data_IF_848238824538
#
_entry.id   IF_848238824538
#
_cell.length_a   1.000
_cell.length_b   1.000
_cell.length_c   1.000
_cell.angle_alpha   90.00
_cell.angle_beta   90.00
_cell.angle_gamma   90.00
#
_symmetry.space_group_name_H-M   'P 1'
#
loop_
_entity.id
_entity.type
_entity.pdbx_description
1 polymer ?
#
# COMPACT_ATOMS: atom_id res chain seq x y z
N UNK A 1 -3.57 7.36 -2.25
CA UNK A 1 -4.04 7.03 -1.98
C UNK A 1 -3.32 6.52 -0.79
N UNK A 2 -4.40 6.13 0.15
CA UNK A 2 -3.97 5.83 1.44
C UNK A 2 -4.12 4.27 1.94
N UNK A 3 -3.26 3.45 3.10
CA UNK A 3 -2.83 2.22 2.89
C UNK A 3 -4.05 2.18 3.74
N UNK A 4 -4.68 0.57 3.60
CA UNK A 4 -5.41 0.01 4.33
C UNK A 4 -5.66 -0.29 5.75
N UNK A 5 -5.30 0.69 6.24
CA UNK A 5 -4.46 0.08 8.20
C UNK A 5 -5.98 1.07 8.77
N UNK A 6 -5.84 0.22 10.24
CA UNK A 6 -6.33 0.87 11.02
C UNK A 6 -5.81 2.43 11.27
N UNK A 7 -6.91 2.96 11.74
CA UNK A 7 -6.71 4.69 11.85
C UNK A 7 -7.55 5.39 12.65
N UNK A 8 -7.40 5.99 13.33
CA UNK A 8 -8.28 6.82 13.78
C UNK A 8 -9.40 7.39 13.79
N UNK A 9 -9.39 8.23 12.41
CA UNK A 9 -11.04 8.08 11.11
C UNK A 9 -11.41 6.73 10.95
N UNK A 10 -10.77 5.53 10.77
CA UNK A 10 -11.60 4.53 10.37
C UNK A 10 -12.05 3.76 12.33
N UNK A 11 -11.47 4.35 13.13
CA UNK A 11 -12.06 3.64 14.18
C UNK A 11 -13.13 4.03 14.58
N UNK A 12 -12.97 5.50 14.58
CA UNK A 12 -14.19 6.10 14.82
C UNK A 12 -15.14 5.60 13.85
N UNK A 13 -15.38 5.71 12.61
CA UNK A 13 -16.21 5.23 11.78
C UNK A 13 -16.67 4.04 12.11
N UNK A 14 -16.21 2.56 12.71
CA UNK A 14 -16.49 1.73 13.00
C UNK A 14 -17.69 2.10 14.58
N UNK A 15 -16.57 2.92 15.73
CA UNK A 15 -17.33 3.22 17.04
C UNK A 15 -18.82 3.62 16.60
N UNK A 16 -19.09 4.86 15.69
CA UNK A 16 -19.93 5.53 15.02
C UNK A 16 -21.05 5.02 14.18
N UNK A 17 -20.44 3.80 13.30
CA UNK A 17 -21.61 2.65 12.85
C UNK A 17 -22.14 1.89 13.83
N UNK A 18 -20.96 0.88 15.04
CA UNK A 18 -21.93 0.22 16.20
C UNK A 18 -22.99 1.03 16.83
N UNK A 19 -22.38 2.29 17.21
CA UNK A 19 -23.67 3.02 18.07
C UNK A 19 -25.40 2.74 17.46
N UNK A 20 -24.91 3.81 16.10
CA UNK A 20 -26.09 3.71 15.29
C UNK A 20 -27.38 2.61 14.84
N UNK A 21 -26.35 1.37 15.06
CA UNK A 21 -27.04 0.32 14.74
C UNK A 21 -27.49 -0.48 15.95
N UNK A 22 -27.42 0.01 17.21
CA UNK A 22 -28.34 -0.80 18.52
C UNK A 22 -26.95 -1.37 19.47
N UNK A 23 -25.66 -1.24 19.42
CA UNK A 23 -24.83 -1.86 19.61
C UNK A 23 -23.77 -2.84 18.78
N UNK A 24 -24.17 -3.67 18.13
CA UNK A 24 -23.80 -4.75 17.47
C UNK A 24 -24.11 -4.25 15.84
N UNK A 25 -22.51 -4.35 14.74
CA UNK A 25 -22.28 -4.51 13.49
C UNK A 25 -22.19 -6.05 12.89
N UNK A 26 -22.44 -6.23 12.18
CA UNK A 26 -21.76 -7.25 10.89
C UNK A 26 -20.55 -6.70 10.02
N UNK A 27 -19.90 -7.75 10.25
CA UNK A 27 -18.11 -7.41 9.44
C UNK A 27 -18.61 -6.89 7.90
N UNK A 28 -19.46 -7.59 7.01
CA UNK A 28 -19.93 -7.57 6.17
C UNK A 28 -20.54 -5.64 6.12
N UNK A 29 -21.55 -5.42 6.83
CA UNK A 29 -22.17 -4.33 6.31
C UNK A 29 -20.96 -3.08 6.73
N UNK A 30 -19.79 -3.37 7.79
CA UNK A 30 -18.78 -2.31 7.78
C UNK A 30 -18.01 -2.53 6.35
N UNK A 31 -17.70 -3.29 6.13
CA UNK A 31 -16.95 -3.47 4.22
C UNK A 31 -18.05 -2.93 3.14
N UNK A 32 -19.29 -3.32 3.06
CA UNK A 32 -19.87 -2.73 1.90
C UNK A 32 -20.78 -1.03 1.99
N UNK A 33 -20.37 -0.62 3.20
CA UNK A 33 -21.26 1.03 3.50
C UNK A 33 -19.94 1.93 3.77
N UNK A 34 -18.90 1.40 4.53
CA UNK A 34 -17.82 1.95 4.82
C UNK A 34 -16.55 1.35 4.44
N UNK A 35 -16.75 0.09 3.37
CA UNK A 35 -15.13 0.43 2.86
C UNK A 35 -14.13 -0.03 3.33
N UNK A 36 -14.68 -0.64 5.18
CA UNK A 36 -13.39 -1.44 6.13
C UNK A 36 -13.68 -2.82 5.76
N UNK A 37 -12.39 -3.19 5.47
CA UNK A 37 -12.30 -4.47 5.50
C UNK A 37 -11.44 -5.16 6.58
N UNK A 38 -11.80 -6.60 6.59
CA UNK A 38 -11.83 -7.87 7.69
C UNK A 38 -10.44 -7.44 8.40
N UNK A 39 -9.41 -7.47 7.87
CA UNK A 39 -8.17 -7.04 8.18
C UNK A 39 -7.96 -6.09 9.31
N UNK A 40 -8.50 -4.52 8.67
CA UNK A 40 -8.81 -3.14 9.20
C UNK A 40 -9.57 -3.99 10.67
N UNK A 41 -10.55 -4.90 10.84
CA UNK A 41 -11.49 -4.63 11.98
C UNK A 41 -10.66 -6.13 12.51
N UNK A 42 -9.68 -6.92 12.71
CA UNK A 42 -8.81 -7.69 13.10
C UNK A 42 -7.86 -7.26 13.75
N UNK A 43 -7.24 -6.39 12.91
CA UNK A 43 -6.12 -5.88 14.22
C UNK A 43 -6.54 -4.22 14.84
N UNK A 44 -7.99 -4.05 14.86
CA UNK A 44 -9.06 -3.29 15.64
C UNK A 44 -8.94 -4.24 17.06
N UNK A 45 -9.11 -5.42 16.58
CA UNK A 45 -9.98 -6.10 17.69
C UNK A 45 -8.67 -7.13 18.46
N UNK A 46 -7.18 -7.12 17.66
CA UNK A 46 -6.07 -7.53 18.24
C UNK A 46 -5.72 -6.53 19.18
N UNK A 47 -5.53 -4.60 18.97
CA UNK A 47 -5.59 -4.02 19.94
C UNK A 47 -6.39 -3.66 20.87
N UNK A 48 -7.05 -4.12 20.91
CA UNK A 48 -8.30 -4.25 21.97
C UNK A 48 -9.72 -3.20 22.04
N UNK A 49 -9.52 -2.68 20.75
CA UNK A 49 -10.60 -1.67 20.64
C UNK A 49 -11.97 -2.13 20.54
N UNK A 50 -12.29 -2.89 19.86
CA UNK A 50 -13.56 -3.76 19.78
C UNK A 50 -13.28 -5.23 19.48
N UNK A 51 -14.73 -6.00 20.01
CA UNK A 51 -14.55 -7.43 19.85
C UNK A 51 -15.16 -7.73 19.40
N UNK A 52 -14.97 -9.11 18.57
CA UNK A 52 -15.99 -9.86 17.78
C UNK A 52 -16.76 -10.56 19.01
N UNK A 53 -18.16 -10.60 17.91
CA UNK A 53 -19.30 -11.31 18.50
C UNK A 53 -19.69 -12.81 17.41
N UNK A 54 -20.07 -13.67 17.77
CA UNK A 54 -20.78 -14.20 16.63
C UNK A 54 -22.11 -14.69 17.13
N UNK A 55 -22.67 -13.83 16.21
CA UNK A 55 -24.20 -14.01 16.44
C UNK A 55 -24.63 -15.29 15.43
N UNK A 56 -25.58 -16.11 16.19
CA UNK A 56 -26.07 -17.49 15.17
C UNK A 56 -27.57 -16.71 14.81
N UNK A 57 -27.70 -16.45 13.77
CA UNK A 57 -29.47 -16.25 12.92
C UNK A 57 -29.71 -17.65 13.33
N UNK A 58 -31.27 -17.52 13.25
CA UNK A 58 -32.27 -18.43 13.34
C UNK A 58 -32.00 -19.48 12.30
N UNK A 59 -31.47 -19.30 11.43
CA UNK A 59 -31.26 -20.20 10.15
C UNK A 59 -30.11 -19.50 9.30
N UNK A 60 -29.41 -20.39 8.61
CA UNK A 60 -28.28 -20.29 8.33
C UNK A 60 -26.71 -20.22 8.76
N UNK A 61 -25.70 -19.68 8.51
CA UNK A 61 -24.33 -19.68 9.01
C UNK A 61 -24.26 -18.13 10.03
N UNK A 62 -23.34 -18.67 11.15
CA UNK A 62 -23.72 -17.45 12.28
C UNK A 62 -22.35 -16.52 11.05
N UNK A 63 -23.02 -15.01 11.28
CA UNK A 63 -22.57 -13.95 11.17
C UNK A 63 -21.45 -13.50 12.23
N UNK A 64 -20.07 -13.18 11.39
CA UNK A 64 -19.01 -12.66 12.77
C UNK A 64 -19.77 -10.94 12.71
N UNK A 65 -19.85 -10.26 13.81
CA UNK A 65 -20.53 -8.86 14.17
C UNK A 65 -19.27 -8.84 15.23
N UNK A 66 -19.55 -6.97 15.54
CA UNK A 66 -18.15 -6.51 16.04
C UNK A 66 -18.80 -5.65 16.91
N UNK A 67 -18.63 -5.24 18.42
CA UNK A 67 -19.18 -4.84 19.42
C UNK A 67 -18.09 -3.52 19.80
N UNK A 68 -18.70 -2.91 20.83
CA UNK A 68 -17.22 -2.14 21.75
C UNK A 68 -17.12 -2.70 23.12
N UNK A 69 -16.79 -2.77 23.16
CA UNK A 69 -15.65 -3.18 24.97
C UNK A 69 -15.35 -2.19 25.64
N UNK A 70 -16.27 -2.88 26.67
CA UNK A 70 -16.51 -2.23 28.06
C UNK A 70 -15.76 -1.20 28.56
N UNK A 71 -14.18 -1.80 28.20
CA UNK A 71 -12.79 -0.83 28.91
C UNK A 71 -12.02 -1.02 27.61
N UNK A 72 -12.50 0.00 26.16
CA UNK A 72 -11.35 0.30 25.87
C UNK A 72 -9.75 0.30 25.76
N UNK A 73 -8.86 -0.01 25.55
CA UNK A 73 -7.13 0.52 25.88
C UNK A 73 -6.97 1.17 25.53
N UNK A 74 -6.94 2.98 26.57
CA UNK A 74 -6.90 4.17 26.62
C UNK A 74 -5.20 4.41 26.06
N UNK A 75 -4.09 3.19 26.24
CA UNK A 75 -2.98 3.62 26.10
C UNK A 75 -2.07 3.27 24.81
N UNK A 76 -2.90 3.08 23.83
CA UNK A 76 -2.05 3.07 22.26
C UNK A 76 -3.31 3.53 21.51
N UNK A 77 -3.59 4.88 21.20
CA UNK A 77 -3.90 5.47 20.35
C UNK A 77 -4.03 4.67 18.30
N UNK A 78 -4.57 4.57 17.55
CA UNK A 78 -4.79 4.27 16.20
C UNK A 78 -3.58 6.13 15.56
N UNK A 79 -3.05 5.49 14.62
CA UNK A 79 -2.34 6.60 14.03
C UNK A 79 -3.35 7.68 13.10
N UNK A 80 -3.06 8.68 12.99
CA UNK A 80 -4.03 9.85 12.18
C UNK A 80 -3.71 8.84 10.82
N UNK A 81 -4.97 9.27 10.03
CA UNK A 81 -4.63 9.27 8.35
C UNK A 81 -3.40 9.99 7.60
N UNK A 82 -3.98 11.13 8.44
CA UNK A 82 -2.65 12.45 7.60
C UNK A 82 -1.24 11.77 7.50
N UNK A 83 -1.11 11.34 9.06
CA UNK A 83 0.55 10.53 9.59
C UNK A 83 0.84 9.69 8.01
N UNK A 84 -0.06 8.26 7.82
CA UNK A 84 0.57 7.83 6.62
C UNK A 84 1.20 8.27 5.74
N UNK A 85 2.11 7.29 5.39
CA UNK A 85 2.63 7.34 3.78
C UNK A 85 1.38 7.35 2.89
N UNK A 86 1.60 7.89 1.85
CA UNK A 86 0.59 7.52 0.85
C UNK A 86 0.90 6.19 -0.34
N UNK A 87 0.46 5.56 -0.40
CA UNK A 87 0.20 4.22 -1.02
C UNK A 87 0.78 5.10 -3.01
N UNK A 88 1.51 4.00 -3.01
CA UNK A 88 1.90 4.43 -4.42
C UNK A 88 0.93 3.81 -5.72
N UNK A 89 0.68 4.84 -6.55
CA UNK A 89 -0.57 4.47 -7.38
C UNK A 89 -0.17 4.09 -8.37
N UNK A 90 -1.50 2.85 -8.53
CA UNK A 90 -1.39 1.66 -9.47
C UNK A 90 -0.42 2.21 -11.06
N UNK A 91 -1.01 3.14 -11.06
CA UNK A 91 -0.09 3.80 -12.73
C UNK A 91 1.35 4.39 -12.70
N UNK A 92 1.62 4.38 -11.46
CA UNK A 92 2.70 4.88 -11.26
C UNK A 92 3.61 3.12 -10.46
N UNK A 93 2.94 2.03 -10.24
CA UNK A 93 3.53 0.59 -10.33
C UNK A 93 3.46 0.57 -11.83
N UNK A 94 2.53 0.09 -12.42
CA UNK A 94 2.80 0.38 -14.08
C UNK A 94 4.06 1.09 -14.61
N UNK A 95 3.92 1.87 -14.53
CA UNK A 95 5.45 3.00 -14.93
C UNK A 95 6.57 2.34 -14.67
N UNK A 96 6.77 1.92 -13.20
CA UNK A 96 7.55 0.97 -12.99
C UNK A 96 8.43 -0.10 -13.38
N UNK A 97 7.05 -0.67 -13.64
CA UNK A 97 7.08 -2.26 -14.28
C UNK A 97 7.18 -1.71 -16.15
N UNK A 98 6.95 -0.92 -16.11
CA UNK A 98 7.18 -0.79 -17.75
C UNK A 98 8.64 -0.32 -18.19
N UNK A 99 8.75 0.72 -17.26
CA UNK A 99 10.59 1.26 -17.23
C UNK A 99 11.55 0.17 -16.68
N UNK A 100 11.59 -0.82 -15.81
CA UNK A 100 12.04 -2.06 -15.48
C UNK A 100 12.45 -2.97 -16.36
N UNK A 101 11.20 -2.88 -16.96
CA UNK A 101 11.44 -4.29 -18.53
C UNK A 101 11.45 -4.02 -19.11
N UNK A 102 11.50 -2.54 -19.84
CA UNK A 102 11.36 -1.88 -20.66
C UNK A 102 12.70 -1.70 -21.82
N UNK A 103 12.53 -1.78 -22.77
CA UNK A 103 13.68 -1.65 -24.00
C UNK A 103 14.91 -0.78 -23.77
N UNK A 104 16.19 -1.01 -23.67
CA UNK A 104 16.85 -0.09 -23.47
C UNK A 104 17.55 0.84 -24.99
N UNK A 105 17.88 2.14 -24.62
CA UNK A 105 17.57 3.51 -25.91
C UNK A 105 18.45 2.97 -27.13
N UNK A 106 18.31 3.26 -28.41
CA UNK A 106 19.02 3.15 -29.10
C UNK A 106 19.89 3.92 -29.06
N UNK A 107 21.30 3.00 -29.43
CA UNK A 107 23.16 3.61 -29.15
C UNK A 107 23.72 3.20 -28.49
N UNK A 108 25.07 2.82 -28.90
CA UNK A 108 26.35 1.62 -28.10
C UNK A 108 26.45 1.47 -26.85
N UNK A 109 25.94 2.95 -26.24
CA UNK A 109 26.07 3.18 -24.94
C UNK A 109 24.89 3.51 -24.18
N UNK A 110 23.66 2.94 -24.48
CA UNK A 110 22.47 3.73 -24.12
C UNK A 110 21.77 2.72 -22.43
N UNK A 111 22.70 2.55 -22.04
CA UNK A 111 22.72 2.39 -20.80
C UNK A 111 20.97 2.38 -20.11
N UNK A 112 20.53 3.59 -20.55
CA UNK A 112 19.14 4.31 -20.05
C UNK A 112 18.06 3.81 -21.34
N UNK A 113 17.46 2.80 -19.90
CA UNK A 113 16.27 2.47 -20.32
C UNK A 113 15.11 3.60 -21.25
N UNK A 114 13.92 3.60 -22.37
CA UNK A 114 13.00 4.47 -22.83
C UNK A 114 12.21 5.13 -21.94
N UNK A 115 12.44 5.65 -21.03
CA UNK A 115 11.90 6.19 -20.19
C UNK A 115 10.08 6.64 -20.50
N UNK A 116 9.91 7.44 -21.58
CA UNK A 116 8.78 8.32 -22.35
C UNK A 116 8.18 6.91 -22.51
N UNK A 117 8.71 6.01 -23.18
CA UNK A 117 7.85 4.74 -23.79
C UNK A 117 7.19 3.84 -22.56
N UNK A 118 7.87 3.59 -21.46
CA UNK A 118 7.23 3.33 -20.27
C UNK A 118 5.43 4.20 -19.51
N UNK A 119 6.07 5.46 -19.70
CA UNK A 119 5.21 6.49 -19.70
C UNK A 119 4.16 6.48 -20.40
N UNK A 120 4.20 6.25 -21.84
CA UNK A 120 2.95 5.87 -23.04
C UNK A 120 2.25 4.40 -22.42
N UNK A 121 3.00 3.63 -22.02
CA UNK A 121 2.16 2.22 -21.63
C UNK A 121 1.43 2.69 -20.84
N UNK A 122 2.19 3.25 -19.60
CA UNK A 122 1.62 3.56 -18.30
C UNK A 122 0.54 4.37 -18.31
N UNK A 123 0.34 5.25 -18.91
CA UNK A 123 -0.77 6.73 -19.28
C UNK A 123 -0.90 6.88 -20.91
N UNK A 124 -2.32 5.46 -21.08
CA UNK A 124 -2.36 6.10 -22.72
C UNK A 124 -2.85 6.85 -23.49
N UNK A 125 -3.39 8.10 -22.15
CA UNK A 125 -4.26 9.19 -22.52
C UNK A 125 -2.82 10.55 -22.88
N UNK A 126 -1.31 9.97 -22.94
CA UNK A 126 -0.60 10.40 -23.47
C UNK A 126 0.07 10.79 -24.53
N UNK A 127 -0.12 11.18 -25.76
CA UNK A 127 -0.27 10.67 -27.04
C UNK A 127 0.82 11.53 -27.41
N UNK A 128 1.46 13.24 -26.51
CA UNK A 128 2.41 13.98 -27.28
C UNK A 128 3.98 13.16 -26.78
N UNK A 129 4.74 12.73 -27.48
CA UNK A 129 6.04 12.55 -27.27
C UNK A 129 6.56 12.79 -26.60
N UNK A 130 6.89 14.43 -26.46
CA UNK A 130 7.85 15.15 -26.14
C UNK A 130 7.17 15.27 -25.04
N UNK A 131 5.55 15.60 -24.63
CA UNK A 131 5.66 15.27 -23.34
C UNK A 131 5.51 14.57 -21.94
N UNK A 132 5.34 13.47 -23.34
CA UNK A 132 5.46 11.99 -22.40
C UNK A 132 6.74 11.79 -21.81
N UNK A 133 8.19 12.56 -22.96
CA UNK A 133 9.76 12.55 -22.28
C UNK A 133 9.77 13.54 -21.14
N UNK A 134 9.39 14.43 -21.00
CA UNK A 134 9.53 15.49 -20.14
C UNK A 134 8.65 15.17 -18.78
N UNK A 135 7.08 14.61 -18.60
CA UNK A 135 6.86 13.86 -17.92
C UNK A 135 7.25 12.69 -16.92
N UNK A 136 7.68 11.62 -18.00
CA UNK A 136 8.64 10.47 -17.45
C UNK A 136 9.86 11.47 -16.98
N UNK A 137 11.06 11.58 -17.45
CA UNK A 137 11.84 12.68 -16.46
C UNK A 137 11.57 13.06 -15.45
N UNK A 138 10.22 13.70 -15.31
CA UNK A 138 10.08 14.16 -14.01
C UNK A 138 9.61 12.96 -12.60
N UNK A 139 8.91 11.74 -13.31
CA UNK A 139 8.41 10.62 -12.86
C UNK A 139 9.73 10.08 -12.07
N UNK A 140 10.90 9.93 -12.90
CA UNK A 140 12.04 9.06 -12.39
C UNK A 140 13.02 10.06 -11.20
N UNK A 141 12.75 11.26 -10.98
CA UNK A 141 12.71 12.21 -9.99
C UNK A 141 12.03 12.09 -9.04
N UNK A 142 11.22 11.20 -8.67
CA UNK A 142 9.92 11.05 -7.04
C UNK A 142 10.97 9.97 -6.60
N UNK A 143 10.77 10.01 -5.51
CA UNK A 143 11.53 9.07 -4.54
C UNK A 143 10.61 8.06 -4.35
N UNK A 144 9.54 7.70 -4.78
CA UNK A 144 8.34 6.53 -4.25
C UNK A 144 8.19 5.39 -5.71
N UNK A 145 9.16 6.01 -6.96
CA UNK A 145 8.87 5.91 -8.31
C UNK A 145 10.03 5.60 -8.38
N UNK A 146 10.92 5.92 -7.78
CA UNK A 146 12.83 5.13 -7.63
C UNK A 146 12.48 3.61 -6.88
N UNK A 147 11.71 3.71 -5.68
CA UNK A 147 11.73 2.34 -4.70
C UNK A 147 10.58 1.80 -5.71
N UNK A 148 9.30 1.70 -6.35
CA UNK A 148 8.72 1.15 -7.08
C UNK A 148 9.64 0.58 -8.33
N UNK A 149 10.79 1.21 -8.79
CA UNK A 149 11.77 0.79 -9.86
C UNK A 149 12.62 -0.37 -9.27
N UNK A 150 13.13 -0.04 -8.18
CA UNK A 150 13.93 -0.80 -7.46
C UNK A 150 12.89 -2.31 -6.86
N UNK A 151 12.28 -2.54 -6.33
CA UNK A 151 11.27 -2.95 -5.99
C UNK A 151 10.85 -3.97 -7.25
N UNK A 152 10.76 -3.30 -8.41
CA UNK A 152 10.65 -4.17 -9.70
C UNK A 152 11.77 -4.74 -10.01
N UNK A 153 12.65 -4.56 -10.08
CA UNK A 153 14.36 -5.30 -10.04
C UNK A 153 14.08 -6.36 -9.41
N UNK A 154 13.89 -5.96 -8.06
CA UNK A 154 14.48 -7.10 -7.32
C UNK A 154 13.56 -8.41 -6.96
N UNK A 155 12.46 -7.91 -7.38
CA UNK A 155 11.48 -9.59 -7.88
C UNK A 155 11.79 -10.32 -9.30
N UNK A 156 12.73 -9.42 -10.43
CA UNK A 156 13.33 -10.35 -11.32
C UNK A 156 14.69 -10.35 -11.26
N UNK A 157 15.44 -9.99 -10.29
CA UNK A 157 16.81 -10.31 -10.36
C UNK A 157 17.34 -10.95 -9.01
N UNK A 158 16.53 -10.91 -7.88
CA UNK A 158 17.30 -11.16 -6.46
C UNK A 158 16.14 -12.40 -6.71
N UNK A 159 16.76 -13.81 -6.83
CA UNK A 159 15.96 -15.31 -6.53
C UNK A 159 15.78 -15.35 -5.06
N UNK A 160 16.33 -15.16 -4.21
CA UNK A 160 15.89 -14.87 -2.85
C UNK A 160 14.94 -14.39 -2.06
N UNK A 161 14.22 -12.98 -3.01
CA UNK A 161 13.36 -12.27 -2.63
C UNK A 161 11.69 -13.22 -2.57
N UNK A 162 11.44 -13.90 -1.47
CA UNK A 162 9.72 -14.39 -2.15
C UNK A 162 9.24 -13.34 -2.06
N UNK A 163 8.84 -12.75 -3.08
CA UNK A 163 7.99 -11.41 -3.47
C UNK A 163 6.49 -11.77 -3.49
N UNK A 164 6.28 -13.34 -3.41
CA UNK A 164 4.91 -13.80 -3.18
C UNK A 164 4.50 -13.59 -1.88
N UNK A 165 5.05 -12.98 -0.56
CA UNK A 165 4.92 -12.83 0.74
C UNK A 165 4.75 -11.74 0.95
N UNK A 166 5.34 -10.56 0.17
CA UNK A 166 5.94 -9.27 0.54
C UNK A 166 4.98 -8.53 -0.60
N UNK A 167 3.69 -7.53 -0.16
CA UNK A 167 3.32 -6.92 -1.24
C UNK A 167 3.05 -5.56 -0.36
N UNK A 168 4.55 -4.78 -0.68
CA UNK A 168 4.50 -3.15 -0.27
C UNK A 168 3.85 -2.12 -1.16
N UNK A 169 3.10 -1.26 -0.17
CA UNK A 169 2.50 -0.31 -0.93
C UNK A 169 3.06 1.01 -0.38
N UNK A 170 4.07 1.28 -0.03
CA UNK A 170 4.63 2.76 0.09
C UNK A 170 5.84 2.60 0.10
N UNK A 171 6.80 3.44 -0.28
CA UNK A 171 8.27 3.57 -0.24
C UNK A 171 8.73 3.00 0.47
N UNK A 172 8.36 3.40 1.72
CA UNK A 172 9.48 3.23 3.04
C UNK A 172 9.10 1.53 3.18
N UNK A 173 8.03 1.06 2.99
CA UNK A 173 7.77 -0.65 3.01
C UNK A 173 8.91 -1.18 2.29
N UNK A 174 8.86 -0.74 0.61
CA UNK A 174 9.86 -1.00 -0.36
C UNK A 174 10.83 -1.19 0.47
N UNK A 175 11.44 0.07 0.96
CA UNK A 175 13.08 0.02 0.92
C UNK A 175 13.28 -0.69 2.32
N UNK A 176 12.88 -0.33 3.31
CA UNK A 176 12.61 -1.87 4.39
C UNK A 176 12.79 -3.07 4.34
N UNK A 177 11.32 -3.47 3.13
CA UNK A 177 11.67 -5.07 2.82
C UNK A 177 13.08 -5.40 2.05
N UNK A 178 13.72 -4.35 1.06
CA UNK A 178 14.45 -4.47 0.10
C UNK A 178 16.09 -4.39 1.29
N UNK A 179 15.80 -3.88 2.36
CA UNK A 179 16.79 -4.01 3.37
C UNK A 179 16.96 -5.27 4.11
N UNK A 180 15.67 -5.39 4.97
CA UNK A 180 15.40 -7.22 5.46
C UNK A 180 15.54 -7.94 5.02
N UNK A 181 15.71 -8.20 3.37
CA UNK A 181 16.14 -9.31 2.50
C UNK A 181 17.12 -9.24 2.50
N UNK A 182 18.39 -8.08 2.89
CA UNK A 182 19.76 -7.95 2.53
C UNK A 182 20.19 -7.93 0.84
N UNK A 183 18.91 -7.06 0.00
CA UNK A 183 19.33 -6.55 -1.39
C UNK A 183 20.04 -5.90 -1.58
N UNK A 184 20.84 -5.98 -2.69
CA UNK A 184 21.56 -4.96 -3.18
C UNK A 184 21.23 -3.70 -2.97
N UNK A 185 19.91 -3.81 -4.05
CA UNK A 185 18.88 -2.59 -4.56
C UNK A 185 18.75 -1.35 -3.27
N UNK A 186 18.53 -2.42 -2.00
CA UNK A 186 18.53 -1.39 -1.03
C UNK A 186 19.68 0.15 -0.87
N UNK A 187 20.84 -0.46 -1.28
CA UNK A 187 21.77 0.48 -1.45
C UNK A 187 21.15 2.00 -1.80
N UNK A 188 20.18 1.86 -2.89
CA UNK A 188 19.71 2.71 -3.94
C UNK A 188 18.72 3.23 -3.17
N UNK A 189 18.16 3.54 -1.68
CA UNK A 189 17.49 4.12 -1.02
C UNK A 189 18.42 5.72 -0.54
N UNK A 190 17.22 6.61 -0.50
CA UNK A 190 17.74 7.84 -0.35
C UNK A 190 18.72 7.84 0.92
N UNK A 191 19.38 9.38 0.87
CA UNK A 191 19.99 9.40 2.21
C UNK A 191 19.57 9.13 3.32
N UNK A 192 18.16 10.09 3.86
CA UNK A 192 17.81 10.24 4.96
C UNK A 192 16.78 8.19 5.22
N UNK A 193 16.88 7.86 4.48
CA UNK A 193 16.12 6.60 4.73
C UNK A 193 17.08 5.22 5.19
N UNK A 194 18.41 5.82 4.61
CA UNK A 194 19.70 4.94 4.92
C UNK A 194 20.21 5.05 6.14
N UNK A 195 20.10 6.60 6.70
CA UNK A 195 20.59 6.78 8.07
C UNK A 195 19.93 5.74 9.13
N UNK A 196 18.45 5.58 9.09
CA UNK A 196 17.78 4.29 9.78
C UNK A 196 18.52 3.46 9.77
N UNK A 197 19.23 3.19 9.54
CA UNK A 197 19.46 1.07 9.18
C UNK A 197 20.99 1.71 9.53
#
# INVERSE_FOLDING_TARGET
MKPNVLTRERLKSIEDAIDKHGGSVSVRFLQWNHCIYFQVVEKAVAEGYIAFETRKPRTGRPSLCVRKVSKSNPTKLPHLRSTLENCISFRHWDFAFYYALGEFGPGLFSFKRRAYVAYQRAFPSARSKAGAKASASRLLRKPHIQAAIQWTFAKFCDPETDYKVHNPQTATEIWDTLHSLGSWRARGAPYWMRVNW
#
